data_IF_224877814870
#
_entry.id   IF_224877814870
#
_cell.length_a   1.000
_cell.length_b   1.000
_cell.length_c   1.000
_cell.angle_alpha   90.00
_cell.angle_beta   90.00
_cell.angle_gamma   90.00
#
_symmetry.space_group_name_H-M   'P 1'
#
loop_
_entity.id
_entity.type
_entity.pdbx_description
1 polymer ?
#
# COMPACT_ATOMS: atom_id res chain seq x y z
N UNK A 1 -9.18 -5.76 9.29
CA UNK A 1 -7.94 -5.68 8.54
C UNK A 1 -7.16 -5.20 9.58
N UNK A 2 -6.28 -6.30 10.20
CA UNK A 2 -4.88 -5.97 11.02
C UNK A 2 -3.39 -5.98 9.87
N UNK A 3 -2.51 -5.07 10.69
CA UNK A 3 -1.24 -5.38 10.39
C UNK A 3 -0.68 -6.07 10.83
N UNK A 4 0.44 -6.45 10.05
CA UNK A 4 1.84 -7.65 10.88
C UNK A 4 3.15 -7.53 9.96
N UNK A 5 4.08 -7.95 10.64
CA UNK A 5 5.18 -7.65 9.92
C UNK A 5 5.56 -8.83 9.21
N UNK A 6 6.15 -8.66 7.41
CA UNK A 6 6.10 -9.35 7.03
C UNK A 6 8.01 -9.69 6.54
N UNK A 7 8.96 -10.42 6.74
CA UNK A 7 9.79 -10.77 6.80
C UNK A 7 10.39 -10.34 5.16
N UNK A 8 11.81 -9.16 5.00
CA UNK A 8 12.29 -8.51 3.63
C UNK A 8 13.80 -9.08 3.63
N UNK A 9 14.08 -8.41 4.71
CA UNK A 9 15.86 -8.62 4.43
C UNK A 9 16.08 -10.15 4.85
N UNK A 10 17.47 -10.67 3.98
CA UNK A 10 18.03 -11.92 4.17
C UNK A 10 19.22 -11.50 5.45
N UNK A 11 19.07 -12.80 6.24
CA UNK A 11 19.93 -12.29 7.08
C UNK A 11 21.60 -13.10 7.13
N UNK A 12 22.18 -13.13 7.67
CA UNK A 12 23.39 -14.12 7.40
C UNK A 12 22.83 -15.99 7.99
N UNK A 13 22.40 -15.80 8.89
CA UNK A 13 21.81 -17.10 9.30
C UNK A 13 20.80 -17.96 8.02
N UNK A 14 20.58 -16.90 7.42
CA UNK A 14 19.88 -17.63 6.22
C UNK A 14 20.19 -18.48 5.06
N UNK A 15 21.93 -17.84 5.31
CA UNK A 15 22.47 -18.42 4.15
C UNK A 15 23.27 -19.97 4.97
N UNK A 16 24.21 -19.29 6.19
CA UNK A 16 25.12 -19.70 6.59
C UNK A 16 24.63 -20.00 8.09
N UNK A 17 23.67 -21.38 8.26
CA UNK A 17 22.83 -21.22 9.86
C UNK A 17 24.23 -21.73 10.88
N UNK A 18 24.91 -21.57 10.85
CA UNK A 18 26.27 -21.40 11.45
C UNK A 18 26.91 -20.19 12.34
N UNK A 19 26.33 -19.12 11.75
CA UNK A 19 26.97 -17.71 12.13
C UNK A 19 25.48 -17.39 12.89
N UNK A 20 24.71 -18.02 13.49
CA UNK A 20 23.22 -17.12 14.29
C UNK A 20 23.69 -16.39 15.40
N UNK A 21 24.76 -16.05 15.79
CA UNK A 21 25.18 -14.80 16.70
C UNK A 21 25.71 -13.56 15.78
N UNK A 22 25.53 -14.11 14.52
CA UNK A 22 25.74 -12.61 13.38
C UNK A 22 25.60 -11.47 13.81
N UNK A 23 25.68 -10.42 14.02
CA UNK A 23 25.35 -9.10 13.59
C UNK A 23 25.66 -8.46 12.29
N UNK A 24 25.61 -8.68 11.38
CA UNK A 24 25.70 -8.51 9.78
C UNK A 24 24.51 -8.68 9.38
N UNK A 25 24.53 -7.62 7.87
CA UNK A 25 23.52 -7.53 7.32
C UNK A 25 24.06 -8.00 6.20
N UNK A 26 22.52 -8.28 4.65
CA UNK A 26 23.29 -8.49 3.40
C UNK A 26 22.51 -7.79 3.25
N UNK A 27 23.27 -6.96 2.33
CA UNK A 27 22.23 -5.56 1.26
C UNK A 27 22.86 -5.41 -0.10
N UNK A 28 21.59 -5.85 -0.83
CA UNK A 28 22.35 -6.04 -2.24
C UNK A 28 21.00 -4.91 -2.89
N UNK A 29 20.10 -3.87 -2.32
CA UNK A 29 19.87 -3.15 -3.35
C UNK A 29 19.58 -1.94 -2.20
N UNK A 30 18.81 -0.59 -2.49
CA UNK A 30 18.47 0.37 -1.62
C UNK A 30 16.99 0.24 -1.18
N UNK A 31 16.72 0.88 -0.35
CA UNK A 31 15.68 0.61 0.81
C UNK A 31 15.78 -0.22 1.63
N UNK A 32 17.30 -0.56 1.95
CA UNK A 32 17.67 -1.42 3.23
C UNK A 32 17.84 -0.59 5.01
N UNK A 33 17.13 0.30 4.64
CA UNK A 33 17.08 1.54 5.57
C UNK A 33 16.31 2.28 5.37
N UNK A 34 15.53 3.03 6.87
CA UNK A 34 14.43 4.05 6.70
C UNK A 34 14.67 5.13 7.66
N UNK A 35 15.45 6.11 7.31
CA UNK A 35 15.60 7.09 8.82
C UNK A 35 17.04 6.12 9.71
N UNK A 36 16.34 6.05 10.31
CA UNK A 36 16.98 5.61 12.12
C UNK A 36 16.89 4.04 12.08
N UNK A 37 16.34 3.52 11.13
CA UNK A 37 16.26 1.49 10.99
C UNK A 37 16.41 0.79 9.91
N UNK A 38 17.12 0.01 10.03
CA UNK A 38 17.16 -0.86 9.09
C UNK A 38 15.82 -1.64 8.90
N UNK A 39 15.46 -1.23 7.28
CA UNK A 39 14.18 -2.86 7.08
C UNK A 39 14.88 -4.14 7.03
N UNK A 40 14.19 -4.78 8.15
CA UNK A 40 14.25 -6.09 8.10
C UNK A 40 12.94 -6.85 7.77
N UNK A 41 11.60 -5.98 8.04
CA UNK A 41 10.97 -6.52 7.84
C UNK A 41 10.06 -5.27 7.37
N UNK A 42 8.91 -5.33 6.55
CA UNK A 42 8.33 -4.45 5.98
C UNK A 42 6.28 -4.95 6.85
N UNK A 43 5.57 -4.05 6.74
CA UNK A 43 4.40 -3.83 7.09
C UNK A 43 3.14 -4.87 5.94
N UNK A 44 2.57 -5.12 6.50
CA UNK A 44 1.69 -5.95 4.94
C UNK A 44 0.61 -6.15 5.86
N UNK A 45 -0.62 -5.59 5.46
CA UNK A 45 -2.06 -5.98 6.01
C UNK A 45 -3.03 -7.30 5.26
N UNK A 46 -3.52 -7.53 6.51
CA UNK A 46 -4.34 -8.91 6.48
C UNK A 46 -5.89 -8.79 6.63
N UNK A 47 -6.24 -9.68 6.15
CA UNK A 47 -7.65 -9.62 6.73
C UNK A 47 -8.09 -11.26 7.39
N UNK A 48 -8.96 -11.05 8.23
CA UNK A 48 -8.85 -12.33 8.64
C UNK A 48 -10.33 -12.14 9.77
N UNK A 49 -11.35 -13.01 9.50
CA UNK A 49 -12.83 -13.01 10.72
C UNK A 49 -12.67 -12.53 11.76
N UNK A 50 -13.74 -12.28 12.84
CA UNK A 50 -13.75 -11.87 13.83
C UNK A 50 -14.45 -13.08 14.58
N UNK A 51 -14.07 -14.06 15.14
CA UNK A 51 -14.60 -15.15 15.79
C UNK A 51 -15.13 -14.82 17.50
N UNK A 52 -15.70 -15.67 18.04
CA UNK A 52 -15.55 -15.45 19.37
C UNK A 52 -14.47 -15.97 20.13
N UNK A 53 -13.88 -16.62 19.51
CA UNK A 53 -12.40 -17.21 19.96
C UNK A 53 -10.92 -15.67 19.51
N UNK A 54 -11.49 -14.55 18.93
CA UNK A 54 -10.48 -13.98 18.41
C UNK A 54 -10.58 -13.94 17.02
N UNK A 55 -9.10 -13.37 16.43
CA UNK A 55 -9.00 -13.45 15.29
C UNK A 55 -8.33 -14.17 14.59
N UNK A 56 -9.37 -15.30 13.50
CA UNK A 56 -9.13 -16.36 12.79
C UNK A 56 -7.50 -16.29 12.21
N UNK A 57 -7.59 -17.00 11.02
CA UNK A 57 -6.25 -17.27 10.02
C UNK A 57 -6.41 -15.79 9.28
N UNK A 58 -4.61 -15.53 9.11
CA UNK A 58 -5.26 -13.78 8.67
C UNK A 58 -4.86 -14.44 6.45
N UNK A 59 -5.40 -13.33 5.58
CA UNK A 59 -4.73 -13.79 4.59
C UNK A 59 -4.26 -12.28 4.04
N UNK A 60 -3.06 -12.27 3.55
CA UNK A 60 -2.17 -11.41 3.07
C UNK A 60 -2.77 -10.74 2.01
N UNK A 61 -3.41 -9.40 2.26
CA UNK A 61 -3.69 -8.76 0.75
C UNK A 61 -2.68 -9.09 -0.43
N UNK A 62 -1.39 -8.73 -0.19
CA UNK A 62 -0.49 -8.12 -1.15
C UNK A 62 0.34 -9.83 -2.00
N UNK A 63 -0.16 -11.32 -1.05
CA UNK A 63 0.18 -12.24 -1.04
C UNK A 63 1.48 -12.78 -0.87
N UNK A 64 2.41 -12.19 -0.22
CA UNK A 64 3.85 -11.92 0.15
C UNK A 64 4.24 -11.13 -0.65
N UNK A 65 4.01 -10.04 -1.20
CA UNK A 65 4.91 -9.27 -2.28
C UNK A 65 5.78 -8.58 -1.41
N UNK A 66 7.05 -8.05 -2.03
CA UNK A 66 7.59 -7.09 -1.46
C UNK A 66 7.47 -6.07 -1.02
N UNK A 67 5.98 -5.22 -0.92
CA UNK A 67 5.39 -3.96 -0.96
C UNK A 67 5.17 -3.69 0.62
N UNK A 68 5.14 -2.84 1.07
CA UNK A 68 4.68 -2.09 2.34
C UNK A 68 3.72 -2.07 2.10
N UNK A 69 2.29 -2.11 2.90
CA UNK A 69 1.33 -1.79 3.18
C UNK A 69 0.48 -1.82 4.50
N UNK A 70 0.40 -0.58 5.17
CA UNK A 70 0.50 0.55 5.08
C UNK A 70 2.20 0.71 4.49
N UNK A 71 2.79 1.90 3.91
CA UNK A 71 3.80 2.38 3.60
C UNK A 71 4.25 3.42 4.82
N UNK A 72 5.34 2.70 4.99
CA UNK A 72 6.68 3.50 6.02
C UNK A 72 7.19 4.50 5.38
N UNK A 73 7.60 5.91 6.29
CA UNK A 73 7.03 5.78 7.70
C UNK A 73 6.27 6.58 8.35
N UNK A 74 5.28 6.84 7.35
CA UNK A 74 4.43 7.98 7.85
C UNK A 74 2.92 7.65 7.75
N UNK A 75 2.85 6.36 6.86
CA UNK A 75 1.14 5.86 6.42
C UNK A 75 0.91 5.12 7.39
N UNK A 76 -0.47 4.87 7.66
CA UNK A 76 -0.94 4.45 8.30
C UNK A 76 -2.16 3.64 7.42
N UNK A 77 -3.45 3.44 8.80
CA UNK A 77 -4.90 3.13 8.41
C UNK A 77 -5.80 3.86 7.34
N UNK A 78 -5.12 5.59 7.26
CA UNK A 78 -6.07 6.02 6.13
C UNK A 78 -5.21 5.82 4.60
N UNK A 79 -4.27 4.60 4.41
CA UNK A 79 -4.37 4.01 3.39
C UNK A 79 -5.16 3.15 2.45
N UNK A 80 -6.32 2.48 3.72
CA UNK A 80 -6.62 1.41 3.49
C UNK A 80 -8.12 1.52 4.25
N UNK A 81 -9.48 1.40 2.67
CA UNK A 81 -10.50 1.36 3.21
C UNK A 81 -11.31 0.36 2.95
N UNK A 82 -12.41 0.20 3.72
CA UNK A 82 -13.29 -0.98 3.64
C UNK A 82 -14.64 -0.48 2.62
N UNK A 83 -15.10 -1.46 1.30
CA UNK A 83 -16.30 -0.73 0.53
C UNK A 83 -17.42 -1.33 2.32
N UNK A 84 -18.71 -0.02 2.06
CA UNK A 84 -19.50 -0.35 3.05
C UNK A 84 -20.22 -1.59 2.75
N UNK A 85 -20.24 -2.40 1.99
CA UNK A 85 -20.93 -3.39 1.89
C UNK A 85 -19.91 -4.78 1.91
N UNK A 86 -19.01 -4.04 2.72
CA UNK A 86 -18.28 -5.23 2.71
C UNK A 86 -17.11 -6.37 2.07
N UNK A 87 -17.48 -5.81 1.06
CA UNK A 87 -17.10 -6.55 -0.40
C UNK A 87 -15.74 -6.54 -0.74
N UNK A 88 -15.21 -5.14 -0.57
CA UNK A 88 -13.85 -5.09 -1.06
C UNK A 88 -12.96 -3.94 -0.32
N UNK A 89 -11.62 -3.77 -0.44
CA UNK A 89 -10.87 -3.24 0.42
C UNK A 89 -10.39 -2.15 -0.88
N UNK A 90 -10.22 -1.05 -0.75
CA UNK A 90 -9.59 -0.25 -1.43
C UNK A 90 -8.14 -0.11 -0.98
N UNK A 91 -6.54 0.14 -0.98
CA UNK A 91 -5.94 0.66 -0.96
C UNK A 91 -4.71 1.56 -1.73
N UNK A 92 -3.72 2.50 -0.98
CA UNK A 92 -2.74 3.03 -1.75
C UNK A 92 -1.54 1.98 -1.47
N UNK A 93 -1.17 1.99 -2.44
CA UNK A 93 0.10 1.09 -2.30
C UNK A 93 1.12 1.39 -3.58
N UNK A 94 2.28 2.00 -3.47
CA UNK A 94 3.98 2.03 -3.64
C UNK A 94 4.30 0.55 -4.36
N UNK A 95 4.07 0.00 -5.25
CA UNK A 95 4.75 -1.41 -5.66
C UNK A 95 5.82 -1.23 -6.69
N UNK A 96 6.67 -0.57 -5.51
CA UNK A 96 8.15 -0.70 -6.45
C UNK A 96 9.05 -0.74 -4.83
N UNK A 97 10.01 -1.63 -5.96
CA UNK A 97 11.15 -2.04 -4.92
C UNK A 97 12.67 -1.29 -4.71
N UNK A 98 13.59 -1.43 -4.27
CA UNK A 98 14.83 -1.71 -4.46
C UNK A 98 14.84 -0.02 -4.36
N UNK A 99 15.83 0.25 -5.78
CA UNK A 99 16.50 1.99 -6.15
C UNK A 99 15.19 2.67 -6.77
N UNK A 100 14.15 1.75 -7.34
CA UNK A 100 12.94 2.18 -8.03
C UNK A 100 12.03 3.12 -6.54
N UNK A 101 11.76 2.16 -5.93
CA UNK A 101 11.03 3.01 -4.85
C UNK A 101 11.77 3.69 -4.42
N UNK A 102 13.29 4.05 -4.10
CA UNK A 102 14.18 5.17 -4.02
C UNK A 102 13.75 6.44 -4.80
N UNK A 103 13.43 6.46 -6.10
CA UNK A 103 13.34 7.14 -6.54
C UNK A 103 12.33 8.29 -7.06
N UNK A 104 11.39 7.14 -6.51
CA UNK A 104 9.62 7.37 -7.08
C UNK A 104 8.90 7.62 -5.85
N UNK A 105 7.78 8.83 -6.24
CA UNK A 105 6.97 8.76 -4.73
C UNK A 105 5.37 8.38 -5.43
N UNK A 106 5.68 7.45 -7.03
CA UNK A 106 4.41 7.25 -7.26
C UNK A 106 3.69 5.92 -6.58
N UNK A 107 2.32 6.19 -5.91
CA UNK A 107 1.95 5.00 -5.55
C UNK A 107 0.15 5.11 -6.35
N UNK A 108 -0.21 4.11 -6.39
CA UNK A 108 -1.52 3.72 -6.98
C UNK A 108 -2.74 2.98 -5.69
N UNK A 109 -3.35 3.84 -6.11
CA UNK A 109 -5.01 2.69 -5.53
C UNK A 109 -5.45 1.52 -6.34
N UNK A 110 -5.24 0.59 -4.88
CA UNK A 110 -5.91 -0.77 -5.89
C UNK A 110 -7.14 -0.81 -5.03
N UNK A 111 -7.77 -1.91 -5.86
CA UNK A 111 -9.17 -2.51 -5.02
C UNK A 111 -9.22 -3.90 -5.00
N UNK A 112 -9.12 -4.44 -4.10
CA UNK A 112 -8.97 -5.83 -3.64
C UNK A 112 -10.23 -6.22 -3.57
N UNK A 113 -11.07 -7.58 -4.31
CA UNK A 113 -12.14 -8.19 -4.09
C UNK A 113 -11.92 -9.25 -2.97
N UNK A 114 -12.98 -9.18 -1.77
CA UNK A 114 -12.52 -10.17 -0.87
C UNK A 114 -12.79 -11.52 -1.28
N UNK A 115 -14.02 -12.04 -2.15
CA UNK A 115 -14.67 -13.37 -2.57
C UNK A 115 -13.28 -13.89 -3.29
N UNK A 116 -12.58 -12.98 -4.98
CA UNK A 116 -12.18 -13.73 -5.77
C UNK A 116 -10.62 -13.73 -5.35
N UNK A 117 -9.82 -12.55 -4.33
CA UNK A 117 -8.70 -12.39 -4.11
C UNK A 117 -8.20 -11.30 -5.39
N UNK A 118 -8.87 -11.09 -6.01
CA UNK A 118 -8.60 -10.23 -7.14
C UNK A 118 -8.29 -8.81 -6.89
N UNK A 119 -7.15 -8.20 -7.78
CA UNK A 119 -6.52 -6.81 -7.18
C UNK A 119 -6.39 -6.09 -8.55
N UNK A 120 -7.34 -5.23 -8.20
CA UNK A 120 -6.82 -4.35 -9.45
C UNK A 120 -6.68 -3.05 -9.32
N UNK A 121 -5.53 -2.43 -10.21
CA UNK A 121 -5.05 -0.93 -9.74
C UNK A 121 -5.92 -0.02 -10.64
N UNK A 122 -6.88 0.57 -10.18
CA UNK A 122 -7.61 2.04 -10.43
C UNK A 122 -6.87 3.09 -10.87
N UNK A 123 -5.83 3.06 -10.58
CA UNK A 123 -5.30 4.88 -11.17
C UNK A 123 -3.99 4.52 -12.03
N UNK A 124 -3.50 2.80 -12.69
CA UNK A 124 -2.84 3.16 -13.78
C UNK A 124 -2.48 4.08 -14.66
N UNK A 125 -1.26 4.57 -15.09
CA UNK A 125 -1.01 5.51 -15.71
C UNK A 125 -0.74 6.90 -14.82
N UNK A 126 -1.61 6.90 -13.70
CA UNK A 126 -1.10 8.49 -12.76
C UNK A 126 0.19 8.21 -12.41
N UNK A 127 1.16 9.23 -12.60
CA UNK A 127 2.38 8.85 -11.95
C UNK A 127 3.15 9.58 -10.89
N UNK A 128 2.14 10.46 -9.89
CA UNK A 128 2.30 11.16 -8.85
C UNK A 128 1.83 9.89 -7.31
N UNK A 129 1.28 10.65 -6.27
CA UNK A 129 1.22 10.13 -4.77
C UNK A 129 -0.15 10.06 -5.23
N UNK A 130 -0.98 8.92 -5.55
CA UNK A 130 -2.19 8.68 -4.96
C UNK A 130 -1.96 7.66 -3.80
N UNK A 131 -3.47 8.32 -2.84
CA UNK A 131 -3.31 8.31 -1.26
C UNK A 131 -5.02 8.76 -1.20
N UNK A 132 -5.08 7.86 0.60
CA UNK A 132 -6.40 8.38 1.49
C UNK A 132 -7.48 8.04 0.29
N UNK A 133 -7.65 6.33 0.03
CA UNK A 133 -8.97 6.23 -0.71
C UNK A 133 -10.74 5.48 0.03
N UNK A 134 -11.23 6.35 -0.34
CA UNK A 134 -12.83 6.50 0.48
C UNK A 134 -13.87 6.32 -0.42
N UNK A 135 -14.52 5.48 -0.42
CA UNK A 135 -15.86 4.64 -0.52
C UNK A 135 -16.89 5.71 -0.38
N UNK A 136 -17.66 5.58 -1.45
CA UNK A 136 -19.45 6.53 -1.16
C UNK A 136 -19.90 5.30 -0.15
N UNK A 137 -21.33 5.73 0.30
CA UNK A 137 -22.22 5.21 1.04
C UNK A 137 -22.63 3.94 0.35
N UNK A 138 -22.74 4.12 -0.73
CA UNK A 138 -23.58 2.91 -1.82
C UNK A 138 -22.46 2.17 -2.18
N UNK A 139 -21.08 2.08 -1.96
CA UNK A 139 -19.77 1.58 -2.31
C UNK A 139 -19.82 2.05 -4.11
N UNK A 140 -20.41 2.51 -4.68
CA UNK A 140 -20.33 2.36 -6.23
C UNK A 140 -19.00 3.52 -6.55
N UNK A 141 -18.72 4.26 -5.88
CA UNK A 141 -17.89 5.01 -6.27
C UNK A 141 -16.94 5.15 -4.55
N UNK A 142 -15.22 5.61 -5.38
CA UNK A 142 -14.49 5.78 -4.92
C UNK A 142 -13.77 7.17 -4.66
N UNK A 143 -13.53 8.24 -3.73
CA UNK A 143 -13.01 9.46 -3.60
C UNK A 143 -11.41 9.06 -3.34
N UNK A 144 -10.27 9.33 -3.72
CA UNK A 144 -8.74 9.30 -3.20
C UNK A 144 -8.30 11.15 -4.07
N UNK A 145 -7.20 10.60 -3.12
CA UNK A 145 -6.16 12.38 -2.81
C UNK A 145 -5.04 11.82 -4.12
N UNK A 146 -4.62 12.59 -5.12
CA UNK A 146 -3.67 12.40 -5.77
C UNK A 146 -2.83 13.82 -6.64
N UNK A 147 -1.40 13.76 -6.46
CA UNK A 147 -0.15 14.21 -7.25
C UNK A 147 -0.28 14.16 -8.38
N UNK A 148 0.09 14.95 -9.33
CA UNK A 148 0.40 15.19 -10.67
C UNK A 148 2.13 14.19 -10.94
N UNK A 149 2.88 14.60 -10.20
CA UNK A 149 4.31 14.10 -10.57
C UNK A 149 5.07 13.34 -9.54
N UNK A 150 5.72 12.50 -10.02
CA UNK A 150 6.79 11.12 -9.72
C UNK A 150 7.97 12.04 -9.46
N UNK A 151 8.23 11.92 -8.14
CA UNK A 151 9.40 12.67 -7.32
C UNK A 151 8.94 14.03 -6.65
N UNK A 152 8.13 14.42 -6.96
CA UNK A 152 7.54 15.97 -6.49
C UNK A 152 6.81 15.82 -5.46
N UNK A 153 7.21 15.93 -4.22
CA UNK A 153 6.58 15.57 -2.82
C UNK A 153 5.52 17.44 -2.53
N UNK A 154 5.98 18.10 -2.95
CA UNK A 154 5.31 19.94 -2.86
C UNK A 154 4.36 19.81 -3.96
N UNK A 155 3.87 18.60 -4.75
CA UNK A 155 3.25 19.42 -5.84
C UNK A 155 1.69 19.61 -5.24
N UNK A 156 0.69 19.75 -6.00
CA UNK A 156 -1.11 20.39 -5.61
C UNK A 156 -1.51 19.12 -5.37
N UNK A 157 -1.94 18.41 -4.25
CA UNK A 157 -3.26 17.41 -4.12
C UNK A 157 -4.18 18.22 -4.70
N UNK A 158 -4.96 16.98 -5.66
CA UNK A 158 -6.14 17.09 -6.36
C UNK A 158 -6.89 15.91 -5.50
N UNK A 159 -8.15 16.28 -5.49
CA UNK A 159 -9.49 15.49 -5.42
C UNK A 159 -9.68 14.71 -6.44
N UNK A 160 -9.85 13.34 -6.66
CA UNK A 160 -10.48 12.89 -7.79
C UNK A 160 -11.99 11.77 -7.14
N UNK A 161 -13.04 11.64 -7.90
CA UNK A 161 -13.25 10.18 -7.59
C UNK A 161 -13.52 9.85 -8.93
N UNK A 162 -13.61 8.36 -8.52
CA UNK A 162 -13.65 7.61 -9.47
C UNK A 162 -14.83 6.46 -9.70
N UNK A 163 -15.34 6.03 -10.74
CA UNK A 163 -16.86 5.67 -10.51
C UNK A 163 -16.34 4.26 -10.75
N UNK A 164 -16.73 3.28 -9.67
CA UNK A 164 -16.49 1.65 -9.85
C UNK A 164 -16.91 0.60 -11.26
N UNK A 165 -18.16 0.85 -11.73
CA UNK A 165 -18.37 0.25 -13.02
C UNK A 165 -17.66 0.92 -14.38
N UNK A 166 -18.16 1.82 -14.27
CA UNK A 166 -16.87 2.57 -15.66
C UNK A 166 -15.61 2.97 -15.55
N UNK A 167 -15.09 2.92 -14.27
CA UNK A 167 -13.73 3.22 -13.69
C UNK A 167 -13.29 4.94 -14.59
N UNK A 168 -15.04 5.93 -15.29
CA UNK A 168 -14.68 7.13 -15.27
C UNK A 168 -13.80 8.26 -14.06
N UNK A 169 -12.94 8.62 -14.31
CA UNK A 169 -12.04 9.44 -13.21
C UNK A 169 -12.97 11.10 -13.71
N UNK A 170 -13.11 11.88 -12.54
CA UNK A 170 -13.48 13.44 -12.53
C UNK A 170 -12.39 13.67 -11.27
N UNK A 171 -11.61 14.56 -11.72
CA UNK A 171 -11.47 16.11 -10.69
C UNK A 171 -12.32 16.90 -10.22
N UNK A 172 -12.48 16.61 -8.73
CA UNK A 172 -13.27 17.87 -8.59
C UNK A 172 -12.60 19.47 -8.09
N UNK A 173 -10.98 19.04 -7.88
CA UNK A 173 -9.90 20.34 -7.59
C UNK A 173 -10.10 20.93 -8.51
N UNK A 174 -10.81 20.96 -9.70
CA UNK A 174 -9.99 21.47 -11.29
C UNK A 174 -10.75 22.61 -11.17
N UNK A 175 -9.72 24.13 -11.56
CA UNK A 175 -10.14 25.20 -11.34
C UNK A 175 -10.43 25.93 -10.35
N UNK A 176 -11.04 24.89 -9.28
CA UNK A 176 -11.54 25.72 -7.98
C UNK A 176 -10.64 26.33 -7.03
N UNK A 177 -8.96 25.55 -7.36
CA UNK A 177 -8.23 26.60 -6.46
C UNK A 177 -7.06 27.36 -7.23
N UNK A 178 -6.66 28.27 -7.30
CA UNK A 178 -6.07 29.44 -8.30
C UNK A 178 -4.37 29.72 -7.11
#
# INVERSE_FOLDING_TARGET
>A
IYTSEFKSATKPVDIYPDLEKSTGRIITDLMYRHWDHFVENIPHSYIADLGENGLGDGVDILDGAPFELPAEPFSGIEQLAWSPDGTKIAYSCRKLTGKEYAFSTNSDIYLYDIATAECKNLTEGMMGYDTEPSFSPDSTKLAFLSMERDGYEADKVRLFIINLEDESKVELTKNKFK
#
